data_IF_481227212057
#
_entry.id   IF_481227212057
#
_cell.length_a   1.000
_cell.length_b   1.000
_cell.length_c   1.000
_cell.angle_alpha   90.00
_cell.angle_beta   90.00
_cell.angle_gamma   90.00
#
_symmetry.space_group_name_H-M   'P 1'
#
loop_
_entity.id
_entity.type
_entity.pdbx_description
1 polymer ?
#
# COMPACT_ATOMS: atom_id res chain seq x y z
N UNK A 1 26.48 58.10 -19.73
CA UNK A 1 25.41 57.09 -20.43
C UNK A 1 24.66 56.35 -19.23
N UNK A 2 23.56 57.09 -18.86
CA UNK A 2 23.02 56.38 -17.79
C UNK A 2 21.98 54.97 -18.42
N UNK A 3 22.02 54.07 -17.90
CA UNK A 3 21.37 52.77 -17.85
C UNK A 3 20.16 53.13 -17.55
N UNK A 4 19.09 53.04 -18.01
CA UNK A 4 17.77 53.19 -17.05
C UNK A 4 17.23 51.74 -17.57
N UNK A 5 17.53 51.31 -16.31
CA UNK A 5 16.77 49.40 -16.29
C UNK A 5 14.97 49.86 -16.35
N UNK A 6 14.53 49.45 -16.89
CA UNK A 6 12.98 49.60 -17.12
C UNK A 6 12.17 48.87 -16.03
N UNK A 7 11.30 49.27 -15.71
CA UNK A 7 10.93 48.49 -14.47
C UNK A 7 9.85 47.73 -15.19
N UNK A 8 9.32 47.30 -16.15
CA UNK A 8 8.92 46.27 -16.65
C UNK A 8 9.92 45.07 -16.43
N UNK A 9 10.98 45.07 -16.49
CA UNK A 9 11.83 43.68 -16.42
C UNK A 9 11.52 43.09 -14.59
N UNK A 10 11.29 44.18 -13.91
CA UNK A 10 11.71 43.84 -12.40
C UNK A 10 10.10 42.57 -12.00
N UNK A 11 9.52 43.12 -12.63
CA UNK A 11 8.06 42.78 -12.47
C UNK A 11 8.15 41.03 -12.62
N UNK A 12 8.36 40.91 -13.74
CA UNK A 12 8.63 39.21 -14.08
C UNK A 12 9.35 38.76 -13.44
N UNK A 13 10.80 39.55 -12.85
CA UNK A 13 11.37 38.54 -11.73
C UNK A 13 10.80 38.26 -10.51
N UNK A 14 9.79 38.98 -10.02
CA UNK A 14 9.47 39.14 -8.75
C UNK A 14 8.41 37.97 -8.59
N UNK A 15 7.58 38.03 -9.90
CA UNK A 15 7.00 36.51 -10.34
C UNK A 15 7.51 35.27 -10.23
N UNK A 16 9.10 35.50 -10.94
CA UNK A 16 9.36 34.04 -11.40
C UNK A 16 10.13 33.55 -9.66
N UNK A 17 10.65 34.33 -8.76
CA UNK A 17 11.63 34.21 -7.66
C UNK A 17 9.82 33.90 -6.49
N UNK A 18 8.82 34.50 -6.85
CA UNK A 18 7.83 34.18 -5.90
C UNK A 18 7.19 32.71 -6.77
N UNK A 19 7.19 32.35 -7.60
CA UNK A 19 6.82 31.29 -8.20
C UNK A 19 7.42 29.66 -8.08
N UNK A 20 9.32 30.14 -8.14
CA UNK A 20 10.46 29.21 -8.12
C UNK A 20 10.72 29.31 -6.37
N UNK A 21 9.91 30.29 -5.26
CA UNK A 21 10.02 29.75 -3.78
C UNK A 21 8.61 29.14 -3.22
N UNK A 22 7.32 29.51 -4.13
CA UNK A 22 6.18 28.39 -3.77
C UNK A 22 6.59 27.13 -4.10
N UNK A 23 7.51 26.61 -5.48
CA UNK A 23 7.42 25.23 -5.80
C UNK A 23 8.79 24.90 -5.06
N UNK A 24 9.33 25.41 -4.31
CA UNK A 24 10.38 25.03 -3.36
C UNK A 24 9.96 24.87 -2.10
N UNK A 25 9.07 25.48 -1.63
CA UNK A 25 8.36 25.47 -0.27
C UNK A 25 6.96 24.25 -0.06
N UNK A 26 6.54 23.74 -1.57
CA UNK A 26 5.87 22.62 -1.93
C UNK A 26 7.05 21.24 -2.00
N UNK A 27 7.64 21.71 -2.96
CA UNK A 27 8.80 20.35 -2.80
C UNK A 27 9.45 19.97 -1.52
N UNK A 28 9.39 21.01 -0.44
CA UNK A 28 9.87 20.53 0.66
C UNK A 28 9.15 19.80 2.01
N UNK A 29 7.69 20.46 1.82
CA UNK A 29 6.83 20.01 2.54
C UNK A 29 6.65 18.78 2.13
N UNK A 30 6.42 18.13 0.42
CA UNK A 30 6.08 16.65 0.38
C UNK A 30 6.96 15.96 0.62
N UNK A 31 8.58 16.41 0.83
CA UNK A 31 9.52 16.00 0.99
C UNK A 31 9.41 14.82 2.76
N UNK A 32 9.42 16.12 3.99
CA UNK A 32 9.07 15.56 4.86
C UNK A 32 8.05 14.68 5.67
N UNK A 33 6.54 15.13 4.51
CA UNK A 33 5.53 14.20 4.89
C UNK A 33 5.79 13.21 4.42
N UNK A 34 6.43 12.68 3.07
CA UNK A 34 6.78 11.70 2.83
C UNK A 34 7.88 11.02 4.04
N UNK A 35 8.45 11.17 4.54
CA UNK A 35 9.66 10.92 4.76
C UNK A 35 8.56 10.49 6.44
N UNK A 36 8.29 10.68 7.07
CA UNK A 36 7.26 11.12 8.35
C UNK A 36 6.24 9.36 8.12
N UNK A 37 5.62 9.31 6.79
CA UNK A 37 5.40 8.70 6.92
C UNK A 37 5.89 7.46 6.62
N UNK A 38 7.15 7.16 5.77
CA UNK A 38 7.98 6.07 5.37
C UNK A 38 8.29 5.49 6.56
N UNK A 39 8.90 6.66 7.40
CA UNK A 39 9.25 5.88 9.23
C UNK A 39 8.16 5.30 9.76
N UNK A 40 6.84 6.51 9.63
CA UNK A 40 5.38 5.63 10.55
C UNK A 40 5.00 4.02 10.28
N UNK A 41 5.49 4.23 9.01
CA UNK A 41 5.29 2.71 8.05
C UNK A 41 6.14 1.46 8.15
N UNK A 42 7.80 2.13 8.41
CA UNK A 42 8.40 1.27 8.79
C UNK A 42 8.51 1.01 10.18
N UNK A 43 8.32 1.64 11.12
CA UNK A 43 8.55 1.30 12.37
C UNK A 43 6.78 0.71 13.09
N UNK A 44 5.78 0.44 12.34
CA UNK A 44 4.88 0.65 12.44
C UNK A 44 4.69 -0.81 12.27
N UNK A 45 5.11 -1.28 11.23
CA UNK A 45 5.27 -2.81 10.70
C UNK A 45 6.03 -3.48 11.87
N UNK A 46 7.55 -3.25 12.15
CA UNK A 46 8.48 -3.66 13.11
C UNK A 46 7.76 -4.28 14.83
N UNK A 47 6.76 -2.83 14.96
CA UNK A 47 6.47 -2.83 16.19
C UNK A 47 4.94 -4.20 16.26
N UNK A 48 4.58 -3.94 14.61
CA UNK A 48 3.11 -5.28 14.40
C UNK A 48 3.88 -6.64 14.46
N UNK A 49 5.18 -6.95 13.95
CA UNK A 49 6.13 -8.36 14.02
C UNK A 49 6.29 -8.61 15.15
N UNK A 50 6.63 -7.89 16.33
CA UNK A 50 6.95 -8.16 17.69
C UNK A 50 5.48 -8.14 18.40
N UNK A 51 4.21 -7.92 17.65
CA UNK A 51 3.34 -8.21 18.58
C UNK A 51 2.68 -6.67 19.45
N UNK A 52 3.97 -5.75 19.22
CA UNK A 52 3.78 -4.74 19.87
C UNK A 52 2.49 -3.70 19.25
N UNK A 53 1.08 -3.97 19.60
CA UNK A 53 -0.26 -3.46 18.56
C UNK A 53 -0.34 -1.54 19.00
N UNK A 54 -0.34 -1.39 20.54
CA UNK A 54 -0.28 0.14 20.52
C UNK A 54 0.54 0.84 19.80
N UNK A 55 2.57 0.26 20.23
CA UNK A 55 3.57 0.92 18.67
C UNK A 55 2.92 0.98 17.77
N UNK A 56 2.46 -0.31 17.02
CA UNK A 56 1.81 -0.62 15.67
C UNK A 56 0.72 0.52 15.42
N UNK A 57 0.15 0.89 16.35
CA UNK A 57 -1.53 1.70 16.05
C UNK A 57 -0.88 3.24 15.99
N UNK A 58 0.02 3.30 16.72
CA UNK A 58 0.45 4.82 16.81
C UNK A 58 1.42 5.08 15.63
N UNK A 59 2.09 4.36 15.17
CA UNK A 59 3.19 4.84 14.04
C UNK A 59 2.10 5.01 12.68
N UNK A 60 1.58 4.04 12.50
CA UNK A 60 0.35 3.63 11.23
C UNK A 60 -0.81 5.10 11.59
N UNK A 61 -1.20 5.46 12.65
CA UNK A 61 -1.36 6.89 12.72
C UNK A 61 -0.90 7.85 12.47
N UNK A 62 0.50 8.24 12.83
CA UNK A 62 0.81 9.19 12.39
C UNK A 62 1.13 8.84 10.89
N UNK A 63 1.67 7.52 10.04
CA UNK A 63 1.48 7.74 8.74
C UNK A 63 0.61 8.25 8.09
N UNK A 64 -0.57 8.00 8.21
CA UNK A 64 -1.95 8.37 7.61
C UNK A 64 -1.86 9.56 8.05
N UNK A 65 -2.00 10.09 8.49
CA UNK A 65 -1.75 12.02 9.36
C UNK A 65 -0.54 13.01 8.15
N UNK A 66 0.51 12.08 8.11
CA UNK A 66 1.55 12.54 7.01
C UNK A 66 0.90 12.41 5.81
N UNK A 67 0.49 10.92 5.62
CA UNK A 67 0.27 11.02 4.03
C UNK A 67 -1.08 10.36 3.93
N UNK A 68 -2.20 10.74 4.05
CA UNK A 68 -3.54 9.85 3.73
C UNK A 68 -3.62 9.25 2.96
N UNK A 69 -3.48 7.66 2.52
CA UNK A 69 -3.75 6.50 1.71
C UNK A 69 -4.51 5.28 2.21
N UNK A 70 -4.40 4.07 1.47
CA UNK A 70 -4.79 2.88 2.02
C UNK A 70 -4.82 2.00 2.57
N UNK A 71 -3.05 2.43 2.46
CA UNK A 71 -1.69 1.34 3.10
C UNK A 71 -1.52 1.77 4.70
N UNK A 72 -2.01 2.79 5.15
CA UNK A 72 -1.73 2.89 6.77
C UNK A 72 -3.42 2.49 7.08
N UNK A 73 -4.18 2.72 6.68
CA UNK A 73 -5.97 2.45 7.03
C UNK A 73 -5.53 0.58 6.71
N UNK A 74 -4.97 -0.42 6.09
CA UNK A 74 -5.50 -1.43 6.14
C UNK A 74 -4.01 -1.91 7.50
N UNK A 75 -2.88 -1.27 7.31
CA UNK A 75 -2.43 -1.67 8.87
C UNK A 75 -3.17 -1.47 10.15
N UNK A 76 -4.04 -0.38 10.21
CA UNK A 76 -4.34 -0.13 10.94
C UNK A 76 -5.74 -1.45 10.96
N UNK A 77 -6.49 -1.34 10.42
CA UNK A 77 -7.12 -2.53 10.67
C UNK A 77 -6.59 -3.76 10.71
N UNK A 78 -5.70 -4.16 10.11
CA UNK A 78 -4.95 -5.01 10.68
C UNK A 78 -4.58 -5.57 12.11
N UNK A 79 -3.94 -4.49 12.71
CA UNK A 79 -3.91 -4.04 14.41
C UNK A 79 -5.15 -4.52 14.47
N UNK A 80 -6.24 -3.54 14.52
CA UNK A 80 -7.73 -3.56 15.69
C UNK A 80 -8.17 -4.96 15.10
N UNK A 81 -7.28 -6.01 14.12
CA UNK A 81 -8.21 -7.20 13.50
C UNK A 81 -7.25 -8.10 14.76
N UNK A 82 -6.21 -7.96 15.54
CA UNK A 82 -5.62 -8.69 16.00
C UNK A 82 -5.86 -8.53 17.87
N UNK A 83 -6.21 -7.47 18.00
CA UNK A 83 -6.84 -6.59 19.47
C UNK A 83 -8.07 -7.40 19.26
N UNK A 84 -8.95 -8.10 18.35
CA UNK A 84 -10.32 -8.42 18.52
C UNK A 84 -11.39 -7.44 18.14
N UNK A 85 -10.82 -5.95 18.01
CA UNK A 85 -11.45 -4.67 17.86
C UNK A 85 -12.36 -4.89 16.41
N UNK A 86 -13.16 -5.93 16.24
CA UNK A 86 -14.04 -6.15 14.69
C UNK A 86 -14.84 -4.91 14.08
N UNK A 87 -15.56 -4.15 14.91
CA UNK A 87 -16.28 -2.99 14.32
C UNK A 87 -15.12 -1.89 14.03
N UNK A 88 -14.43 -1.68 14.41
CA UNK A 88 -12.83 -0.61 14.18
C UNK A 88 -12.20 -1.47 12.84
N UNK A 89 -11.69 -2.65 13.13
CA UNK A 89 -11.20 -3.47 11.83
C UNK A 89 -12.01 -3.21 10.50
N UNK A 90 -13.27 -3.90 10.82
CA UNK A 90 -14.08 -3.80 9.11
C UNK A 90 -14.53 -2.36 8.54
N UNK A 91 -14.83 -1.03 9.46
CA UNK A 91 -14.38 0.43 9.41
C UNK A 91 -13.10 0.73 8.49
N UNK A 92 -12.05 0.63 8.67
CA UNK A 92 -10.94 0.60 8.57
C UNK A 92 -10.69 0.28 7.52
N UNK A 93 -10.94 -0.88 7.50
CA UNK A 93 -10.42 -1.82 5.69
C UNK A 93 -11.46 -1.54 4.55
N UNK A 94 -12.91 -1.31 4.90
CA UNK A 94 -13.57 -0.76 3.96
C UNK A 94 -13.28 0.41 4.14
N UNK A 95 -13.01 1.67 4.38
CA UNK A 95 -12.48 2.52 4.12
C UNK A 95 -11.00 2.94 2.87
N UNK A 96 -10.36 1.79 3.70
CA UNK A 96 -9.25 1.43 2.55
C UNK A 96 -9.30 1.13 1.34
N UNK A 97 -10.39 0.29 1.16
CA UNK A 97 -10.73 -0.40 0.05
C UNK A 97 -11.14 0.57 -1.10
N UNK A 98 -11.74 1.27 -0.57
CA UNK A 98 -12.54 2.45 -1.68
C UNK A 98 -11.93 3.38 -1.50
N UNK A 99 -10.59 3.36 -1.10
CA UNK A 99 -9.70 5.05 -1.53
C UNK A 99 -8.77 4.77 -3.13
N UNK A 100 -8.56 5.22 -3.87
CA UNK A 100 -7.77 5.38 -4.41
C UNK A 100 -5.91 4.77 -4.08
N UNK A 101 -5.05 4.58 -4.61
CA UNK A 101 -3.68 4.20 -4.66
C UNK A 101 -3.13 2.84 -4.26
N UNK A 102 -4.17 1.72 -4.15
CA UNK A 102 -3.43 0.80 -3.11
C UNK A 102 -2.11 0.10 -3.75
N UNK A 103 -1.49 0.50 -4.98
CA UNK A 103 -0.80 -0.26 -5.46
C UNK A 103 -0.57 -1.80 -5.79
N UNK A 104 0.02 -2.42 -5.24
CA UNK A 104 0.58 -4.10 -4.92
C UNK A 104 -0.17 -4.17 -3.92
N UNK A 105 -0.66 -3.60 -2.96
CA UNK A 105 -0.94 -3.98 -1.31
C UNK A 105 -2.26 -4.50 -1.51
N UNK A 106 -2.88 -4.14 -2.87
CA UNK A 106 -4.43 -4.44 -2.60
C UNK A 106 -4.99 -6.05 -2.37
N UNK A 107 -3.77 -6.76 -2.49
CA UNK A 107 -4.11 -8.60 -1.88
C UNK A 107 -4.11 -8.05 -0.24
N UNK A 108 -3.69 -7.20 0.22
CA UNK A 108 -3.32 -7.66 1.56
C UNK A 108 -4.64 -6.85 2.16
N UNK A 109 -5.45 -6.37 1.60
CA UNK A 109 -6.72 -5.18 1.67
C UNK A 109 -8.43 -6.63 1.51
N UNK A 110 -8.39 -7.51 0.31
CA UNK A 110 -8.46 -8.22 0.35
C UNK A 110 -8.62 -9.81 1.44
N UNK A 111 -7.65 -10.06 1.79
CA UNK A 111 -7.18 -10.79 2.75
C UNK A 111 -7.78 -10.66 3.75
N UNK A 112 -7.36 -9.51 4.47
CA UNK A 112 -7.84 -9.15 5.75
C UNK A 112 -9.28 -8.61 6.12
N UNK A 113 -9.54 -8.05 4.80
CA UNK A 113 -11.27 -7.96 5.07
C UNK A 113 -11.90 -9.18 5.18
N UNK A 114 -11.48 -10.59 4.08
CA UNK A 114 -11.45 -11.92 4.46
C UNK A 114 -11.89 -12.23 5.89
N UNK A 115 -10.91 -12.05 6.69
CA UNK A 115 -10.40 -12.48 7.68
C UNK A 115 -11.68 -11.97 8.64
N UNK A 116 -11.78 -10.54 8.90
CA UNK A 116 -12.59 -9.79 9.30
C UNK A 116 -13.99 -10.16 9.13
N UNK A 117 -14.64 -10.29 7.94
CA UNK A 117 -16.09 -10.48 7.50
C UNK A 117 -16.40 -11.99 7.93
N UNK A 118 -15.24 -13.09 7.74
CA UNK A 118 -15.40 -14.30 8.30
C UNK A 118 -15.68 -14.49 9.92
N UNK A 119 -15.45 -13.76 10.51
CA UNK A 119 -15.54 -13.81 11.87
C UNK A 119 -17.01 -13.07 12.22
N UNK A 120 -17.41 -12.03 11.53
CA UNK A 120 -18.59 -11.46 11.69
C UNK A 120 -20.01 -12.36 11.16
N UNK A 121 -19.70 -12.61 9.90
CA UNK A 121 -20.64 -13.40 9.26
C UNK A 121 -20.09 -14.36 8.12
N UNK A 122 -20.57 -15.81 7.99
CA UNK A 122 -19.63 -16.81 7.44
C UNK A 122 -19.95 -16.74 5.74
N UNK A 123 -21.72 -15.96 5.57
CA UNK A 123 -21.54 -15.77 4.14
C UNK A 123 -20.92 -14.83 3.38
N UNK A 124 -20.72 -13.48 4.34
CA UNK A 124 -19.86 -12.27 3.06
C UNK A 124 -18.86 -12.69 3.86
N UNK A 125 -18.02 -13.52 4.74
CA UNK A 125 -17.01 -13.81 4.44
C UNK A 125 -16.09 -14.61 3.34
N UNK A 126 -17.24 -15.64 3.15
CA UNK A 126 -16.99 -16.80 1.92
C UNK A 126 -16.91 -16.30 0.30
N UNK A 127 -17.71 -14.61 0.80
CA UNK A 127 -17.84 -13.94 -0.77
C UNK A 127 -16.11 -13.55 -0.85
N UNK A 128 -15.77 -12.23 0.22
CA UNK A 128 -15.45 -12.01 0.55
C UNK A 128 -13.08 -12.70 0.34
N UNK A 129 -13.45 -14.22 0.47
CA UNK A 129 -12.35 -15.15 0.05
C UNK A 129 -12.90 -15.37 -1.18
N UNK A 130 -13.41 -15.18 -1.85
CA UNK A 130 -13.72 -15.39 -3.16
C UNK A 130 -13.13 -14.47 -4.00
N UNK A 131 -13.46 -13.38 -3.87
CA UNK A 131 -11.95 -11.86 -4.44
C UNK A 131 -11.08 -11.75 -4.23
N UNK A 132 -10.91 -12.61 -2.75
CA UNK A 132 -9.54 -12.69 -2.51
C UNK A 132 -8.15 -13.94 -3.54
N UNK A 133 -8.82 -14.68 -3.73
CA UNK A 133 -9.03 -16.01 -4.50
C UNK A 133 -8.43 -15.43 -5.63
N UNK A 134 -9.19 -14.87 -6.73
CA UNK A 134 -9.63 -14.66 -7.66
C UNK A 134 -8.35 -13.24 -7.97
N UNK A 135 -8.12 -12.30 -7.09
CA UNK A 135 -7.06 -11.59 -7.13
C UNK A 135 -5.60 -12.22 -7.12
N UNK A 136 -5.34 -13.24 -6.08
CA UNK A 136 -4.22 -13.64 -5.57
C UNK A 136 -3.90 -14.99 -7.21
N UNK A 137 -5.18 -15.83 -7.54
CA UNK A 137 -4.76 -16.58 -8.54
C UNK A 137 -4.06 -15.54 -10.03
N UNK A 138 -4.52 -13.77 -10.21
CA UNK A 138 -4.26 -13.32 -11.33
C UNK A 138 -2.32 -13.05 -10.87
N UNK A 139 -2.20 -13.26 -9.72
CA UNK A 139 -0.54 -12.76 -9.27
C UNK A 139 0.44 -13.14 -9.42
N UNK A 140 0.44 -14.42 -9.67
CA UNK A 140 1.35 -15.42 -10.26
C UNK A 140 1.70 -15.99 -8.26
N UNK A 141 0.72 -16.80 -7.91
CA UNK A 141 0.21 -16.76 -6.50
C UNK A 141 1.30 -18.15 -6.25
N UNK A 142 1.38 -17.92 -5.05
CA UNK A 142 2.40 -19.42 -4.37
C UNK A 142 1.03 -21.01 -4.19
N UNK A 143 1.94 -22.14 -4.27
CA UNK A 143 0.78 -23.07 -4.26
C UNK A 143 -0.17 -23.61 -3.12
N UNK A 144 0.23 -22.36 -2.39
CA UNK A 144 -0.57 -22.49 -0.70
C UNK A 144 -1.66 -21.66 -1.11
N UNK A 145 -2.25 -21.13 -2.19
CA UNK A 145 -3.41 -20.75 -2.75
C UNK A 145 -4.66 -21.73 -2.84
N UNK A 146 -3.86 -23.06 -3.09
CA UNK A 146 -4.99 -24.05 -3.15
C UNK A 146 -5.70 -24.64 -1.93
N UNK A 147 -4.98 -24.95 -0.65
CA UNK A 147 -5.79 -24.21 0.50
C UNK A 147 -6.36 -23.78 0.88
N UNK A 148 -6.13 -22.37 0.26
CA UNK A 148 -7.08 -21.36 0.95
C UNK A 148 -8.47 -21.35 -0.10
N UNK A 149 -8.23 -22.00 -1.31
CA UNK A 149 -9.34 -22.18 -2.13
C UNK A 149 -10.14 -23.63 -1.66
N UNK A 150 -9.63 -24.49 -1.06
CA UNK A 150 -10.57 -26.02 -0.72
C UNK A 150 -11.25 -25.26 0.43
N UNK A 151 -10.41 -24.29 1.48
CA UNK A 151 -11.06 -23.80 2.48
C UNK A 151 -12.08 -22.90 1.87
N UNK A 152 -12.18 -22.58 1.13
CA UNK A 152 -13.63 -21.26 0.47
C UNK A 152 -14.78 -22.43 -0.27
N UNK A 153 -14.14 -23.69 -0.39
CA UNK A 153 -15.15 -24.32 -1.36
C UNK A 153 -15.87 -25.08 -0.55
N UNK A 154 -15.31 -25.74 0.69
CA UNK A 154 -15.91 -26.66 1.43
C UNK A 154 -17.04 -25.95 2.20
N UNK A 155 -16.98 -24.46 2.65
CA UNK A 155 -16.83 -23.78 3.38
C UNK A 155 -16.10 -23.88 5.27
N UNK A 156 -15.14 -25.15 5.30
CA UNK A 156 -14.81 -25.42 6.47
C UNK A 156 -13.36 -24.39 6.53
N UNK A 157 -14.02 -23.55 7.46
CA UNK A 157 -13.09 -22.35 7.93
C UNK A 157 -12.13 -22.62 9.13
N UNK A 158 -10.64 -22.53 8.92
CA UNK A 158 -9.70 -22.83 10.05
C UNK A 158 -9.10 -21.32 9.76
N UNK A 159 -9.65 -20.37 10.78
CA UNK A 159 -9.51 -19.00 10.83
C UNK A 159 -7.95 -18.74 11.03
N UNK A 160 -7.38 -19.79 11.97
CA UNK A 160 -6.00 -19.30 11.95
C UNK A 160 -4.84 -20.21 11.24
N UNK A 161 -5.54 -21.26 10.54
CA UNK A 161 -4.72 -21.32 9.58
C UNK A 161 -4.65 -20.34 8.36
N UNK A 162 -5.93 -19.86 7.65
CA UNK A 162 -6.42 -19.02 6.65
C UNK A 162 -5.60 -17.66 7.04
N UNK A 163 -5.60 -17.54 8.45
CA UNK A 163 -4.51 -15.86 8.46
C UNK A 163 -3.17 -16.17 8.11
N UNK A 164 -2.61 -17.08 8.52
CA UNK A 164 -1.11 -17.69 8.29
C UNK A 164 -1.16 -17.67 6.52
N UNK A 165 -1.85 -18.89 6.19
CA UNK A 165 -1.86 -18.58 4.66
C UNK A 165 -2.08 -16.95 3.79
N UNK A 166 -2.79 -16.27 3.97
CA UNK A 166 -2.79 -15.05 3.84
C UNK A 166 -1.66 -14.02 3.96
N UNK A 167 -1.03 -14.12 5.11
CA UNK A 167 -0.31 -13.55 5.66
C UNK A 167 1.48 -14.10 4.71
N UNK A 168 1.35 -15.22 4.80
CA UNK A 168 2.65 -15.56 3.40
C UNK A 168 2.59 -15.03 2.24
N UNK A 169 1.26 -15.05 1.73
CA UNK A 169 0.87 -14.86 0.52
C UNK A 169 1.00 -13.72 -0.22
N UNK A 170 0.67 -12.62 0.70
CA UNK A 170 0.30 -11.37 1.03
C UNK A 170 1.92 -10.91 1.23
N UNK A 171 2.59 -11.58 1.51
CA UNK A 171 3.60 -11.02 2.04
C UNK A 171 5.20 -11.38 1.13
N UNK A 172 5.22 -12.53 0.60
CA UNK A 172 5.53 -13.14 -0.92
C UNK A 172 5.10 -12.45 -1.72
N UNK A 173 4.04 -11.99 -1.97
CA UNK A 173 4.53 -11.03 -3.37
C UNK A 173 4.27 -9.48 -3.39
N UNK A 174 4.26 -9.06 -2.46
CA UNK A 174 4.84 -7.42 -1.63
C UNK A 174 6.54 -7.53 -1.96
N UNK A 175 6.77 -8.32 -0.85
CA UNK A 175 8.67 -8.59 -1.28
C UNK A 175 9.29 -8.56 -2.59
N UNK A 176 8.60 -9.70 -3.68
CA UNK A 176 8.93 -9.74 -4.77
C UNK A 176 8.36 -8.22 -5.63
N UNK A 177 7.34 -7.76 -5.35
CA UNK A 177 6.76 -6.58 -6.22
C UNK A 177 8.16 -5.40 -5.66
N UNK A 178 8.68 -5.15 -4.45
CA UNK A 178 9.23 -4.33 -3.31
C UNK A 178 10.50 -4.31 -3.87
N UNK A 179 11.16 -5.66 -4.27
CA UNK A 179 12.75 -5.46 -4.85
C UNK A 179 12.22 -5.67 -6.31
N UNK A 180 11.74 -6.25 -6.99
CA UNK A 180 11.39 -5.89 -8.48
C UNK A 180 11.58 -4.06 -8.84
N UNK A 181 10.78 -3.38 -8.09
CA UNK A 181 10.50 -1.68 -7.93
C UNK A 181 11.76 -1.47 -7.33
N UNK A 182 12.68 -1.90 -6.50
CA UNK A 182 13.58 -1.49 -6.37
C UNK A 182 15.61 -1.47 -6.99
N UNK A 183 15.18 -2.42 -7.52
CA UNK A 183 16.34 -3.11 -8.37
C UNK A 183 16.06 -3.37 -9.77
N UNK A 184 15.24 -3.61 -10.02
CA UNK A 184 14.73 -4.44 -11.52
C UNK A 184 15.08 -5.51 -11.17
N UNK A 185 15.68 -6.50 -10.47
CA UNK A 185 15.65 -7.69 -10.30
C UNK A 185 14.71 -8.51 -9.50
N UNK A 186 14.67 -9.96 -9.32
CA UNK A 186 14.07 -10.91 -8.77
C UNK A 186 12.91 -11.54 -9.30
N UNK A 187 11.57 -12.03 -8.89
CA UNK A 187 10.78 -12.65 -9.68
C UNK A 187 10.04 -12.51 -10.90
N UNK A 188 10.13 -11.18 -10.79
CA UNK A 188 8.98 -10.23 -11.81
C UNK A 188 10.21 -10.08 -13.08
N UNK A 189 11.69 -10.09 -13.01
CA UNK A 189 12.40 -9.79 -13.93
C UNK A 189 12.26 -10.96 -15.14
N UNK A 190 12.33 -9.61 -16.35
CA UNK A 190 11.71 -10.34 -17.78
C UNK A 190 10.66 -10.75 -17.70
N UNK A 191 9.27 -10.64 -17.06
CA UNK A 191 8.45 -11.03 -16.69
C UNK A 191 7.20 -9.96 -17.37
N UNK A 192 7.44 -9.10 -17.74
CA UNK A 192 6.76 -7.45 -17.88
C UNK A 192 5.50 -7.58 -17.10
N UNK A 193 6.12 -7.18 -15.74
CA UNK A 193 5.10 -6.72 -14.65
C UNK A 193 4.97 -5.40 -14.70
N UNK A 194 3.69 -5.17 -14.99
CA UNK A 194 2.78 -3.45 -15.01
C UNK A 194 2.87 -3.55 -13.79
N UNK A 195 4.09 -2.57 -13.71
CA UNK A 195 4.61 -1.34 -12.95
C UNK A 195 6.40 -1.13 -12.50
N UNK A 196 6.93 -2.04 -12.79
CA UNK A 196 8.35 -1.18 -13.15
C UNK A 196 8.28 -0.43 -14.24
N UNK A 197 9.32 0.62 -13.58
CA UNK A 197 10.13 2.05 -14.10
C UNK A 197 10.58 1.58 -15.93
N UNK A 198 10.59 0.91 -16.08
CA UNK A 198 10.97 0.21 -17.51
C UNK A 198 10.68 -0.78 -18.34
N UNK A 199 9.75 -0.22 -19.27
CA UNK A 199 9.08 -1.18 -20.57
C UNK A 199 10.33 -0.33 -21.86
N UNK A 200 11.31 -2.44 -21.70
CA UNK A 200 12.02 -2.47 -22.86
C UNK A 200 10.96 -2.51 -23.42
N UNK A 201 9.91 -2.92 -24.32
CA UNK A 201 9.75 -3.11 -25.23
C UNK A 201 10.12 -2.23 -26.51
N UNK A 202 10.98 -2.88 -27.17
CA UNK A 202 11.61 -2.66 -28.45
C UNK A 202 11.92 -1.19 -28.98
N UNK A 203 13.09 -1.11 -28.68
CA UNK A 203 14.33 -0.24 -28.82
C UNK A 203 14.29 0.90 -30.42
N UNK A 204 13.49 1.82 -29.78
CA UNK A 204 13.89 3.11 -30.73
C UNK A 204 13.37 4.24 -29.33
N UNK A 205 14.50 4.73 -29.73
CA UNK A 205 14.66 6.35 -28.25
C UNK A 205 13.99 7.28 -29.66
N UNK A 206 13.01 8.37 -29.28
CA UNK A 206 12.92 9.70 -30.25
C UNK A 206 13.25 10.88 -29.01
N UNK A 207 13.96 11.28 -29.63
CA UNK A 207 14.69 12.82 -29.08
C UNK A 207 13.78 13.96 -28.95
#
# INVERSE_FOLDING_TARGET
MRETIHARDMKGWFCLVGLLAGLALVCTNCSTAYQAYARGMFDGKAALQRGDYDGARRNFEAAYQSESGPVPLTYLAIVEYRMKHMEKAERLIREAETMEGHGYYGLRILGYKALILLRRDQREGLEALGWYVTAYGRSDPLMTINDVEDMRRSGKIDLERLEILIEEQVSWYEKEVEQFLATGTGYYDGKGFIGGPFRLEGGIIFH
#
